data_IF_387919957392
#
_entry.id   IF_387919957392
#
_cell.length_a   1.000
_cell.length_b   1.000
_cell.length_c   1.000
_cell.angle_alpha   90.00
_cell.angle_beta   90.00
_cell.angle_gamma   90.00
#
_symmetry.space_group_name_H-M   'P 1'
#
loop_
_entity.id
_entity.type
_entity.pdbx_description
1 polymer ?
#
# COMPACT_ATOMS: atom_id res chain seq x y z
N UNK A 1 -2.92 -7.00 22.56
CA UNK A 1 -3.37 -5.76 22.19
C UNK A 1 -3.46 -5.48 20.43
N UNK A 2 -4.29 -5.86 20.31
CA UNK A 2 -4.38 -5.70 19.09
C UNK A 2 -4.10 -3.84 18.46
N UNK A 3 -3.47 -3.19 17.70
CA UNK A 3 -3.16 -2.27 17.40
C UNK A 3 -4.82 -1.86 16.47
N UNK A 4 -5.31 -0.58 17.61
CA UNK A 4 -6.23 -0.11 16.93
C UNK A 4 -6.50 0.72 15.82
N UNK A 5 -5.12 0.99 15.18
CA UNK A 5 -4.45 2.01 14.56
C UNK A 5 -5.29 1.90 12.91
N UNK A 6 -6.29 2.59 12.50
CA UNK A 6 -6.75 2.52 11.13
C UNK A 6 -6.11 2.95 9.84
N UNK A 7 -5.65 3.71 10.63
CA UNK A 7 -4.63 4.64 9.50
C UNK A 7 -3.34 5.53 9.79
N UNK A 8 -2.48 4.78 8.95
CA UNK A 8 -1.12 5.00 8.88
C UNK A 8 -0.89 6.40 7.80
N UNK A 9 -0.26 7.01 8.65
CA UNK A 9 0.00 8.40 6.90
C UNK A 9 1.67 9.00 7.81
N UNK A 10 2.38 8.90 6.33
CA UNK A 10 3.93 9.00 6.84
C UNK A 10 4.07 10.25 5.53
N UNK A 11 4.30 11.54 6.42
CA UNK A 11 4.48 12.73 5.88
C UNK A 11 6.51 12.65 5.36
N UNK A 12 6.90 13.10 4.39
CA UNK A 12 8.70 13.23 4.15
C UNK A 12 8.95 12.51 4.45
N UNK A 13 8.34 11.17 4.07
CA UNK A 13 9.19 9.48 4.14
C UNK A 13 10.46 9.28 3.43
N UNK A 14 11.10 8.28 4.00
CA UNK A 14 12.20 8.15 3.27
C UNK A 14 12.10 6.70 2.69
N UNK A 15 11.37 6.34 2.36
CA UNK A 15 10.35 5.22 2.17
C UNK A 15 10.38 4.91 0.83
N UNK A 16 11.15 4.40 -0.15
CA UNK A 16 11.01 4.06 -1.41
C UNK A 16 10.30 2.71 -1.87
N UNK A 17 10.55 2.44 -3.40
CA UNK A 17 9.40 1.28 -3.90
C UNK A 17 9.34 0.08 -3.10
N UNK A 18 10.83 0.17 -2.69
CA UNK A 18 10.99 -1.42 -1.97
C UNK A 18 10.29 -1.92 -0.92
N UNK A 19 10.61 -0.65 0.05
CA UNK A 19 9.60 -0.89 1.05
C UNK A 19 8.29 -0.62 1.61
N UNK A 20 7.86 0.14 0.22
CA UNK A 20 6.42 -0.23 -0.68
C UNK A 20 6.18 -1.92 -0.93
N UNK A 21 6.91 -2.60 -1.48
CA UNK A 21 6.93 -3.73 -1.81
C UNK A 21 6.62 -4.68 -0.69
N UNK A 22 7.43 -4.30 0.44
CA UNK A 22 7.35 -5.34 1.76
C UNK A 22 5.89 -5.16 2.12
N UNK A 23 5.48 -3.29 2.62
CA UNK A 23 4.53 -3.21 3.37
C UNK A 23 3.20 -4.47 2.66
N UNK A 24 3.55 -3.59 1.22
CA UNK A 24 1.66 -4.64 0.85
C UNK A 24 2.01 -6.14 0.31
N UNK A 25 3.42 -6.56 0.33
CA UNK A 25 3.55 -7.96 0.75
C UNK A 25 2.71 -8.55 2.45
N UNK A 26 2.78 -7.85 3.31
CA UNK A 26 3.04 -7.80 4.67
C UNK A 26 1.35 -7.67 5.05
N UNK A 27 0.57 -6.52 4.39
CA UNK A 27 -0.92 -6.21 4.24
C UNK A 27 -1.53 -7.95 4.04
N UNK A 28 -1.48 -7.99 2.49
CA UNK A 28 -1.83 -9.26 1.79
C UNK A 28 -1.92 -10.60 2.56
N UNK A 29 -0.39 -11.02 3.38
CA UNK A 29 0.00 -11.76 4.42
C UNK A 29 -1.39 -11.60 5.17
N UNK A 30 -1.72 -10.74 5.64
CA UNK A 30 -2.79 -10.53 6.79
C UNK A 30 -2.08 -9.91 8.23
N UNK A 31 -1.31 -9.06 7.47
CA UNK A 31 -0.56 -8.33 8.44
C UNK A 31 -1.17 -6.77 8.34
N UNK A 32 -1.31 -5.68 9.32
CA UNK A 32 -2.02 -4.38 9.73
C UNK A 32 -3.54 -4.92 9.83
N UNK A 33 -3.94 -5.92 10.58
CA UNK A 33 -5.47 -6.30 10.41
C UNK A 33 -6.52 -5.15 10.31
N UNK A 34 -5.72 -3.97 10.96
CA UNK A 34 -7.72 -2.94 11.31
C UNK A 34 -7.36 -1.81 10.55
N UNK A 35 -5.99 -2.48 9.29
CA UNK A 35 -5.90 -0.59 8.66
C UNK A 35 -6.80 -0.20 7.42
N UNK A 36 -7.43 0.52 7.50
CA UNK A 36 -8.07 0.94 6.45
C UNK A 36 -7.32 2.12 5.63
N UNK A 37 -6.88 2.36 5.98
CA UNK A 37 -6.36 3.60 5.42
C UNK A 37 -4.46 3.57 5.41
N UNK A 38 -3.77 3.57 3.99
CA UNK A 38 -2.09 3.70 4.04
C UNK A 38 -2.10 5.03 2.99
N UNK A 39 -1.64 6.19 4.02
CA UNK A 39 -0.68 7.39 3.02
C UNK A 39 0.64 7.38 3.39
N UNK A 40 1.33 7.70 1.92
CA UNK A 40 2.83 7.90 2.21
C UNK A 40 2.75 9.09 1.27
N UNK A 41 3.74 9.96 1.59
CA UNK A 41 4.39 11.03 0.57
C UNK A 41 6.09 10.78 1.40
N UNK A 42 6.52 10.36 -0.16
CA UNK A 42 8.14 10.56 0.13
C UNK A 42 8.57 10.87 -1.57
N UNK A 43 9.92 11.77 -1.41
CA UNK A 43 10.72 12.26 -2.12
C UNK A 43 11.36 10.78 -3.27
N UNK A 44 11.28 9.28 -2.41
CA UNK A 44 11.45 8.21 -3.20
C UNK A 44 11.00 7.28 -3.70
N UNK A 45 9.61 7.60 -3.64
CA UNK A 45 8.18 6.82 -4.18
C UNK A 45 8.76 7.08 -6.29
N UNK A 46 9.12 6.05 -6.62
CA UNK A 46 8.93 6.72 -8.07
C UNK A 46 8.39 6.05 -9.04
N UNK A 47 7.29 6.76 -9.61
CA UNK A 47 6.15 6.17 -10.49
C UNK A 47 7.07 5.03 -11.45
N UNK A 48 7.51 5.16 -12.26
CA UNK A 48 8.21 5.11 -13.29
C UNK A 48 9.73 4.05 -13.42
N UNK A 49 10.46 3.68 -12.13
CA UNK A 49 11.60 3.47 -12.12
C UNK A 49 11.66 1.61 -11.19
N UNK A 50 10.42 1.67 -10.79
CA UNK A 50 10.26 -0.09 -10.42
C UNK A 50 9.03 -0.46 -10.06
N UNK A 51 8.98 -1.87 -9.93
CA UNK A 51 7.93 -2.68 -9.87
C UNK A 51 7.83 -2.82 -8.46
N UNK A 52 6.16 -2.91 -8.50
CA UNK A 52 5.83 -2.97 -6.71
C UNK A 52 4.59 -4.01 -6.71
N UNK A 53 5.19 -5.14 -6.07
CA UNK A 53 4.56 -6.69 -6.27
C UNK A 53 4.50 -7.28 -7.52
N UNK A 54 5.73 -7.00 -8.04
CA UNK A 54 5.93 -7.50 -9.51
C UNK A 54 4.81 -6.46 -10.42
N UNK A 55 4.36 -5.83 -10.27
CA UNK A 55 3.83 -4.88 -11.06
C UNK A 55 4.02 -3.61 -11.28
N UNK A 56 3.96 -2.93 -12.67
CA UNK A 56 4.03 -1.69 -12.81
C UNK A 56 3.17 -0.30 -11.72
N UNK A 57 3.70 0.37 -11.44
CA UNK A 57 2.68 1.57 -10.53
C UNK A 57 1.45 1.88 -11.20
N UNK A 58 1.79 1.92 -12.71
CA UNK A 58 0.29 1.88 -13.56
C UNK A 58 -0.58 0.76 -13.26
N UNK A 59 -0.01 -0.54 -13.62
CA UNK A 59 -1.26 -2.12 -13.37
C UNK A 59 -1.66 -1.82 -11.62
N UNK A 60 -0.65 -1.78 -10.73
CA UNK A 60 -1.05 -1.40 -9.33
C UNK A 60 -2.58 -0.59 -9.08
N UNK A 61 -2.67 0.32 -9.89
CA UNK A 61 -3.11 1.58 -9.76
C UNK A 61 -4.66 0.92 -10.31
N UNK A 62 -5.00 -0.22 -11.02
CA UNK A 62 -5.81 -0.80 -12.15
C UNK A 62 -6.65 -1.88 -11.74
N UNK A 63 -5.56 -2.53 -10.97
CA UNK A 63 -5.85 -3.66 -9.91
C UNK A 63 -6.78 -3.91 -8.82
N UNK A 64 -7.63 -4.45 -8.35
CA UNK A 64 -7.89 -4.66 -7.13
C UNK A 64 -6.74 -5.62 -6.71
N UNK A 65 -6.07 -5.59 -5.51
CA UNK A 65 -5.20 -6.61 -4.82
C UNK A 65 -6.06 -6.65 -3.66
N UNK A 66 -6.29 -8.01 -3.00
CA UNK A 66 -6.74 -8.99 -2.44
C UNK A 66 -5.93 -9.62 -1.28
N UNK A 67 -6.48 -9.55 0.24
CA UNK A 67 -5.69 -9.95 1.04
C UNK A 67 -5.76 -11.88 0.94
N UNK A 68 -4.73 -12.06 1.36
CA UNK A 68 -4.41 -14.07 0.80
C UNK A 68 -5.69 -14.88 1.25
N UNK A 69 -6.14 -14.37 2.55
CA UNK A 69 -7.43 -14.93 2.83
C UNK A 69 -9.29 -14.52 2.25
N UNK A 70 -8.99 -13.52 1.94
CA UNK A 70 -10.26 -13.24 1.06
C UNK A 70 -10.79 -12.31 1.38
N UNK A 71 -10.45 -11.73 2.47
CA UNK A 71 -11.25 -10.69 3.58
C UNK A 71 -11.80 -9.36 3.25
N UNK A 72 -10.16 -8.91 2.61
CA UNK A 72 -10.62 -7.81 2.45
C UNK A 72 -9.79 -7.71 0.82
N UNK A 73 -10.15 -6.33 0.36
CA UNK A 73 -9.64 -5.39 -1.16
C UNK A 73 -9.06 -4.72 -0.44
N UNK A 74 -7.96 -4.05 -1.30
CA UNK A 74 -6.98 -2.35 -1.65
C UNK A 74 -7.20 -2.26 -2.90
N UNK A 75 -7.63 -0.75 -3.12
CA UNK A 75 -7.66 0.48 -4.45
C UNK A 75 -6.07 1.17 -3.84
N UNK A 76 -6.09 1.50 -5.16
CA UNK A 76 -4.74 2.67 -4.87
C UNK A 76 -4.86 4.04 -5.52
N UNK A 77 -4.53 5.24 -4.87
CA UNK A 77 -4.39 6.41 -5.81
C UNK A 77 -2.86 6.40 -5.69
N UNK A 78 -2.32 6.78 -7.34
CA UNK A 78 -0.66 7.47 -7.19
C UNK A 78 -0.28 8.94 -7.77
N UNK A 79 0.70 9.66 -7.08
CA UNK A 79 0.80 10.60 -7.91
C UNK A 79 2.33 10.45 -7.73
N UNK A 80 2.91 11.74 -8.38
CA UNK A 80 4.75 11.44 -8.37
C UNK A 80 5.45 11.26 -7.25
N UNK A 81 4.59 12.04 -6.42
CA UNK A 81 5.67 11.30 -5.02
C UNK A 81 4.88 10.36 -3.71
N UNK A 82 3.29 10.26 -4.58
CA UNK A 82 3.00 10.07 -2.86
C UNK A 82 1.83 8.70 -3.54
N UNK A 83 1.76 7.70 -2.62
CA UNK A 83 0.95 6.54 -2.78
C UNK A 83 -0.55 6.63 -1.43
N UNK A 84 -1.68 6.25 -2.22
CA UNK A 84 -2.31 6.14 -1.28
C UNK A 84 -3.10 4.75 -1.33
N UNK A 85 -3.28 4.18 -0.45
CA UNK A 85 -4.10 2.64 -0.41
C UNK A 85 -4.85 3.13 0.53
N UNK A 86 -6.46 2.55 0.08
CA UNK A 86 -7.67 2.01 0.79
C UNK A 86 -8.11 1.04 1.10
N UNK A 87 -8.47 0.27 2.09
CA UNK A 87 -8.81 -0.96 2.63
C UNK A 87 -10.43 -1.14 2.48
N UNK A 88 -11.24 -2.10 1.62
CA UNK A 88 -12.51 -2.27 2.34
C UNK A 88 -12.63 -3.94 2.45
N UNK A 89 -13.46 -4.35 3.62
CA UNK A 89 -13.29 -5.58 3.88
C UNK A 89 -14.49 -6.21 2.90
N UNK A 90 -14.45 -7.31 2.56
CA UNK A 90 -15.85 -7.72 2.31
C UNK A 90 -16.52 -8.25 2.93
#
# INVERSE_FOLDING_TARGET
>A
MACTCTTIKLEESHLGNKDLDEILRKWKAGGFPNLERLMIHSKFIAVNESTILGMSPFELRRKDLQTDDGSKKATFKLSTRSIEMSVTPF
#
